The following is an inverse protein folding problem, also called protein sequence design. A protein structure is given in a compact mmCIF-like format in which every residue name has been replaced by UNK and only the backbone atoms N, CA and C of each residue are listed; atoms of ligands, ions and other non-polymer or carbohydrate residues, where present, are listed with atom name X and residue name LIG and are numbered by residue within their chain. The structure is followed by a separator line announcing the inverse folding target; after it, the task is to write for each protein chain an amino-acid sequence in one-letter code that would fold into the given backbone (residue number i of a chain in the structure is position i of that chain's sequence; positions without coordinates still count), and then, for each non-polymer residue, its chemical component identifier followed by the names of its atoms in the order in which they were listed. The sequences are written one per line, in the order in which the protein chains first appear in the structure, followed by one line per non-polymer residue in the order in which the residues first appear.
data_IF_191600066256
#
_entry.id   IF_191600066256
#
_cell.length_a   1.000
_cell.length_b   1.000
_cell.length_c   1.000
_cell.angle_alpha   90.00
_cell.angle_beta   90.00
_cell.angle_gamma   90.00
#
_symmetry.space_group_name_H-M   'P 1'
#
loop_
_entity.id
_entity.type
_entity.pdbx_description
1 polymer ?
#
# COMPACT_ATOMS: atom_id res chain seq x y z
N UNK A 1 36.20 39.25 -2.47
CA UNK A 1 36.38 38.19 -1.92
C UNK A 1 38.01 37.84 -2.19
N UNK A 2 38.27 36.97 -0.76
CA UNK A 2 39.88 37.24 -0.82
C UNK A 2 40.32 36.18 -1.34
N UNK A 3 41.16 36.37 -1.92
CA UNK A 3 42.02 35.19 -3.03
C UNK A 3 42.75 33.94 -1.78
N UNK A 4 42.11 33.09 -1.65
CA UNK A 4 42.63 31.97 -1.36
C UNK A 4 44.17 31.54 -2.43
N UNK A 5 45.22 31.28 -1.00
CA UNK A 5 46.64 31.35 -1.34
C UNK A 5 46.56 29.47 -1.90
N UNK A 6 47.59 29.30 -2.85
CA UNK A 6 47.95 27.94 -2.95
C UNK A 6 48.31 27.14 -1.65
N UNK A 7 48.40 27.45 -0.76
CA UNK A 7 48.62 26.71 0.58
C UNK A 7 47.22 26.79 1.46
N UNK A 8 46.61 27.74 1.26
CA UNK A 8 45.21 27.81 1.59
C UNK A 8 44.61 26.52 1.02
N UNK A 9 44.64 26.49 -0.35
CA UNK A 9 44.16 25.33 -1.09
C UNK A 9 44.52 24.34 -0.82
N UNK A 10 45.93 23.79 -0.62
CA UNK A 10 46.30 22.69 0.27
C UNK A 10 45.64 21.92 1.41
N UNK A 11 45.89 22.87 2.38
CA UNK A 11 45.42 22.52 3.72
C UNK A 11 44.16 22.08 4.16
N UNK A 12 43.22 22.84 2.82
CA UNK A 12 41.76 22.66 2.42
C UNK A 12 41.36 20.78 1.70
N UNK A 13 42.39 20.81 0.99
CA UNK A 13 42.23 19.28 0.41
C UNK A 13 42.49 18.04 1.09
N UNK A 14 43.75 18.82 2.33
CA UNK A 14 43.89 17.65 3.38
C UNK A 14 42.98 17.76 4.36
N UNK A 15 42.20 18.94 4.80
CA UNK A 15 41.15 18.62 5.80
C UNK A 15 39.92 17.84 5.11
N UNK A 16 39.84 17.73 3.80
CA UNK A 16 38.62 17.34 3.34
C UNK A 16 38.86 15.72 2.81
N UNK A 17 40.05 15.33 2.43
CA UNK A 17 40.54 14.16 2.71
C UNK A 17 40.10 13.09 3.38
N UNK A 18 40.74 13.65 4.51
CA UNK A 18 40.88 13.36 6.04
C UNK A 18 39.77 13.12 6.72
N UNK A 19 38.72 14.16 6.54
CA UNK A 19 36.70 14.44 7.27
C UNK A 19 36.37 13.18 5.98
N UNK A 20 36.80 12.52 5.25
CA UNK A 20 36.12 11.61 3.99
C UNK A 20 36.61 10.43 4.69
N UNK A 21 37.84 10.39 4.90
CA UNK A 21 38.55 9.22 5.52
C UNK A 21 37.79 8.76 7.00
N UNK A 22 37.78 9.67 7.81
CA UNK A 22 37.22 9.27 9.31
C UNK A 22 35.76 9.26 9.03
N UNK A 23 34.96 9.65 8.21
CA UNK A 23 33.09 9.39 7.50
C UNK A 23 33.28 7.80 7.08
N UNK A 24 34.78 7.77 6.11
CA UNK A 24 34.38 5.75 5.84
C UNK A 24 34.65 5.15 7.06
N UNK A 25 35.53 5.51 7.78
CA UNK A 25 36.18 4.70 9.26
C UNK A 25 34.47 4.44 9.98
N UNK A 26 34.42 5.60 10.06
CA UNK A 26 32.69 5.75 10.87
C UNK A 26 31.89 4.19 10.23
N UNK A 27 31.49 5.04 8.98
CA UNK A 27 30.84 3.86 8.46
C UNK A 27 30.81 2.48 8.38
N UNK A 28 31.89 2.15 8.63
CA UNK A 28 32.72 0.70 8.38
C UNK A 28 32.70 -0.01 9.90
N UNK A 29 32.97 0.96 10.65
CA UNK A 29 32.86 0.56 12.45
C UNK A 29 31.75 0.34 12.44
N UNK A 30 30.70 1.38 12.21
CA UNK A 30 29.55 1.19 13.05
C UNK A 30 28.17 1.30 11.99
N UNK A 31 28.20 1.13 10.93
CA UNK A 31 27.04 0.42 10.41
C UNK A 31 27.59 -0.51 9.50
N UNK A 32 28.91 -1.41 9.14
CA UNK A 32 28.95 -2.87 9.15
C UNK A 32 28.78 -3.72 10.08
N UNK A 33 29.48 -3.53 10.97
CA UNK A 33 29.67 -3.85 12.72
C UNK A 33 28.25 -4.48 12.79
N UNK A 34 26.89 -3.46 12.54
CA UNK A 34 25.56 -3.58 12.94
C UNK A 34 25.20 -4.48 12.39
N UNK A 35 25.65 -5.02 11.29
CA UNK A 35 25.22 -6.14 10.35
C UNK A 35 25.69 -7.35 10.56
N UNK A 36 26.83 -7.47 11.03
CA UNK A 36 27.55 -8.94 11.00
C UNK A 36 27.17 -8.88 12.78
N UNK A 37 26.85 -7.66 13.54
CA UNK A 37 26.48 -8.71 15.28
C UNK A 37 24.65 -9.02 14.82
N UNK A 38 23.96 -8.76 13.55
CA UNK A 38 22.67 -9.09 13.62
C UNK A 38 23.01 -10.36 13.13
N UNK A 39 23.35 -10.43 11.88
CA UNK A 39 23.78 -11.77 11.44
C UNK A 39 24.21 -13.09 12.00
N UNK A 40 25.33 -13.30 13.06
CA UNK A 40 25.55 -13.72 14.34
C UNK A 40 25.07 -13.85 15.60
N UNK A 41 23.64 -12.63 15.84
CA UNK A 41 22.56 -12.96 16.52
C UNK A 41 21.13 -13.93 15.74
N UNK A 42 21.16 -13.61 14.31
CA UNK A 42 20.15 -15.09 13.50
C UNK A 42 20.59 -16.25 14.02
N UNK A 43 22.11 -16.61 14.04
CA UNK A 43 22.05 -17.84 13.48
C UNK A 43 22.20 -18.50 15.01
N UNK A 44 22.21 -17.42 16.30
CA UNK A 44 22.24 -17.87 17.80
C UNK A 44 20.72 -18.67 18.18
N UNK A 45 19.91 -17.30 17.24
CA UNK A 45 18.44 -18.13 18.07
C UNK A 45 17.85 -19.25 17.42
N UNK A 46 18.34 -19.76 16.61
CA UNK A 46 17.69 -21.11 15.66
C UNK A 46 17.76 -22.44 16.49
N UNK A 47 18.78 -22.28 18.12
CA UNK A 47 18.58 -23.39 18.76
C UNK A 47 18.50 -23.01 20.53
N UNK A 48 17.03 -23.05 20.54
CA UNK A 48 16.41 -23.49 21.81
C UNK A 48 15.04 -23.17 21.38
N UNK A 49 14.39 -24.47 21.65
CA UNK A 49 13.05 -24.88 21.84
C UNK A 49 12.83 -24.47 23.52
N UNK A 50 11.40 -23.84 23.63
CA UNK A 50 10.61 -23.36 24.86
C UNK A 50 9.53 -23.39 24.15
N UNK A 51 8.57 -24.31 24.56
CA UNK A 51 7.27 -24.30 24.53
C UNK A 51 6.32 -23.25 25.03
N UNK A 52 5.33 -22.99 24.18
CA UNK A 52 3.91 -21.86 24.87
C UNK A 52 2.61 -22.58 24.53
N UNK A 53 1.71 -22.45 25.28
CA UNK A 53 0.74 -23.11 25.35
C UNK A 53 -0.26 -23.03 24.76
N UNK A 54 -0.94 -23.89 24.09
CA UNK A 54 -2.25 -24.00 23.05
C UNK A 54 -3.56 -23.55 23.77
N UNK A 55 -3.70 -22.49 23.72
CA UNK A 55 -5.16 -21.80 23.83
C UNK A 55 -6.02 -21.72 22.49
N UNK A 56 -7.14 -22.67 23.22
CA UNK A 56 -8.21 -23.23 21.86
C UNK A 56 -9.27 -22.25 22.25
N UNK A 57 -9.94 -21.16 20.90
CA UNK A 57 -10.53 -20.47 20.95
C UNK A 57 -11.33 -20.69 20.04
N UNK A 58 -12.68 -21.45 20.27
CA UNK A 58 -13.66 -21.25 19.30
C UNK A 58 -14.73 -20.60 18.09
N UNK A 59 -14.55 -20.52 17.22
CA UNK A 59 -15.67 -19.90 16.34
C UNK A 59 -16.94 -19.90 17.19
N UNK A 60 -17.38 -18.47 16.61
CA UNK A 60 -19.26 -18.23 17.12
C UNK A 60 -20.09 -17.36 16.78
N UNK A 61 -20.68 -18.67 15.48
CA UNK A 61 -22.12 -18.11 15.28
C UNK A 61 -23.16 -17.08 14.71
N UNK A 62 -23.31 -17.61 13.02
CA UNK A 62 -24.26 -16.97 12.98
C UNK A 62 -25.44 -16.00 13.23
N UNK A 63 -25.51 -14.76 13.08
CA UNK A 63 -26.75 -13.99 13.66
C UNK A 63 -27.79 -14.09 12.14
N UNK A 64 -28.71 -14.87 12.03
CA UNK A 64 -30.48 -14.60 11.32
C UNK A 64 -30.99 -13.66 11.92
N UNK A 65 -31.36 -12.45 11.24
CA UNK A 65 -32.30 -11.24 11.49
C UNK A 65 -33.05 -11.15 10.53
N UNK A 66 -34.42 -11.01 10.69
CA UNK A 66 -35.64 -11.55 10.18
C UNK A 66 -36.27 -9.83 10.02
N UNK A 67 -37.13 -10.41 8.26
CA UNK A 67 -37.75 -9.49 7.79
C UNK A 67 -38.68 -8.23 8.58
N UNK A 68 -38.89 -7.25 8.27
CA UNK A 68 -40.08 -6.38 8.63
C UNK A 68 -39.89 -5.05 7.31
N UNK A 69 -40.95 -4.95 6.07
CA UNK A 69 -41.11 -4.47 5.05
C UNK A 69 -41.69 -3.40 5.38
N UNK A 70 -41.07 -2.17 4.72
CA UNK A 70 -41.71 -0.96 4.36
C UNK A 70 -40.97 0.04 3.07
N UNK A 71 -41.52 0.26 2.27
CA UNK A 71 -40.56 0.29 1.10
C UNK A 71 -40.19 1.34 0.68
N UNK A 72 -38.68 1.45 0.73
CA UNK A 72 -37.72 2.31 -0.13
C UNK A 72 -37.24 1.41 -1.05
N UNK A 73 -36.91 1.88 -2.22
CA UNK A 73 -36.12 1.20 -3.20
C UNK A 73 -34.27 1.34 -2.85
N UNK A 74 -34.17 0.25 -1.42
CA UNK A 74 -32.72 -0.07 -1.04
C UNK A 74 -32.11 -0.69 -2.22
N UNK A 75 -31.33 0.26 -3.12
CA UNK A 75 -30.15 0.17 -3.59
C UNK A 75 -29.85 -1.33 -2.67
N UNK A 76 -29.30 -2.43 -3.38
CA UNK A 76 -28.65 -3.47 -2.50
C UNK A 76 -27.21 -3.14 -2.45
N UNK A 77 -26.73 -3.19 -1.46
CA UNK A 77 -25.11 -2.83 -1.26
C UNK A 77 -24.96 -4.19 -1.14
N UNK A 78 -24.60 -5.02 -2.56
CA UNK A 78 -23.56 -5.87 -2.74
C UNK A 78 -22.31 -5.49 -2.64
N UNK A 79 -21.01 -6.18 -1.10
CA UNK A 79 -20.38 -6.05 -0.67
C UNK A 79 -19.73 -7.00 -1.28
N UNK A 80 -18.60 -7.17 -1.50
CA UNK A 80 -17.45 -8.28 -1.83
C UNK A 80 -16.80 -9.10 -0.96
N UNK A 81 -16.83 -10.18 -1.02
CA UNK A 81 -16.02 -11.00 0.38
C UNK A 81 -14.58 -11.11 -0.25
N UNK A 82 -13.93 -10.68 0.44
CA UNK A 82 -12.59 -11.13 0.57
C UNK A 82 -12.85 -12.56 -0.16
N UNK A 83 -11.14 -12.53 -1.27
CA UNK A 83 -10.67 -13.97 -1.89
C UNK A 83 -9.77 -14.61 -1.06
N UNK A 84 -9.98 -15.28 -0.59
CA UNK A 84 -8.69 -15.73 -0.09
C UNK A 84 -7.71 -16.86 -1.52
N UNK A 85 -6.93 -16.42 -1.35
CA UNK A 85 -5.85 -17.28 -2.59
C UNK A 85 -6.00 -18.48 -2.58
N UNK A 86 -5.14 -19.53 -2.88
CA UNK A 86 -4.78 -20.87 -3.24
C UNK A 86 -3.86 -20.65 -2.44
N UNK A 87 -3.00 -21.88 -2.49
CA UNK A 87 -1.67 -21.88 -2.02
C UNK A 87 -0.83 -21.70 -2.82
N UNK A 88 -1.10 -22.76 -4.45
CA UNK A 88 -0.33 -21.96 -5.47
C UNK A 88 0.00 -20.38 -6.02
N UNK A 89 -1.27 -20.00 -5.42
CA UNK A 89 -1.01 -18.12 -5.94
C UNK A 89 -0.06 -17.60 -5.43
N UNK A 90 -0.03 -17.78 -4.04
CA UNK A 90 1.08 -17.34 -3.22
C UNK A 90 2.21 -17.55 -3.32
N UNK A 91 2.48 -19.08 -3.43
CA UNK A 91 3.65 -19.22 -4.00
C UNK A 91 4.56 -19.12 -5.94
N UNK A 92 3.27 -18.88 -6.17
CA UNK A 92 3.92 -18.78 -7.71
C UNK A 92 2.86 -17.60 -8.67
N UNK A 93 3.16 -16.97 -9.79
CA UNK A 93 2.95 -15.87 -9.89
C UNK A 93 1.95 -16.42 -11.68
N UNK A 94 0.81 -16.56 -11.51
CA UNK A 94 -0.47 -16.72 -12.40
C UNK A 94 -0.28 -16.22 -13.62
N UNK A 95 -0.68 -17.01 -14.53
CA UNK A 95 -0.28 -16.34 -16.31
C UNK A 95 -1.10 -15.14 -16.33
N UNK A 96 -0.08 -14.13 -16.45
CA UNK A 96 -0.32 -13.02 -17.13
C UNK A 96 -1.11 -13.19 -19.01
N UNK A 97 -2.19 -12.67 -19.10
CA UNK A 97 -2.08 -12.25 -20.71
C UNK A 97 -1.19 -11.01 -21.81
N UNK A 98 -0.15 -11.23 -22.11
CA UNK A 98 0.62 -9.96 -21.99
C UNK A 98 0.13 -8.82 -23.32
N UNK A 99 -0.82 -9.40 -24.03
CA UNK A 99 -1.50 -9.10 -25.06
C UNK A 99 -2.45 -7.89 -24.82
N UNK A 100 -3.37 -8.43 -23.47
CA UNK A 100 -4.31 -7.51 -22.68
C UNK A 100 -3.53 -6.48 -21.97
N UNK A 101 -2.46 -6.62 -21.49
CA UNK A 101 -2.19 -5.67 -20.99
C UNK A 101 -1.01 -4.86 -21.94
N UNK A 102 -0.20 -5.42 -23.08
CA UNK A 102 0.44 -4.48 -23.89
C UNK A 102 -1.33 -3.37 -24.71
N UNK A 103 -2.59 -4.43 -25.17
CA UNK A 103 -3.67 -3.33 -25.38
C UNK A 103 -3.79 -2.11 -24.69
N UNK A 104 -4.06 -2.74 -23.45
CA UNK A 104 -3.95 -1.49 -22.27
C UNK A 104 -3.28 -0.37 -22.02
N UNK A 105 -1.67 -0.72 -21.92
CA UNK A 105 -0.70 0.34 -22.29
C UNK A 105 -1.05 1.40 -23.48
N UNK A 106 -0.99 0.82 -24.48
CA UNK A 106 -1.21 1.51 -25.59
C UNK A 106 -2.40 2.93 -25.49
N UNK A 107 -3.23 2.41 -24.44
CA UNK A 107 -4.41 3.41 -24.61
C UNK A 107 -4.13 4.31 -23.39
N UNK A 108 -3.34 3.34 -22.84
CA UNK A 108 -3.42 5.14 -20.96
C UNK A 108 -2.63 5.92 -22.13
N UNK A 109 -1.29 5.52 -23.02
CA UNK A 109 -0.52 6.88 -23.64
C UNK A 109 -1.46 7.78 -24.61
N UNK A 110 -2.77 7.22 -24.78
CA UNK A 110 -3.48 8.32 -26.07
C UNK A 110 -4.29 8.73 -24.78
N UNK A 111 -4.36 8.93 -23.28
CA UNK A 111 -5.28 9.57 -22.86
C UNK A 111 -4.94 10.62 -22.40
N UNK A 112 -5.33 11.63 -21.80
CA UNK A 112 -4.72 13.11 -21.04
C UNK A 112 -4.00 12.88 -19.85
N UNK A 113 -2.94 12.67 -19.49
CA UNK A 113 -2.00 13.18 -18.20
C UNK A 113 -3.18 13.70 -17.51
N UNK A 114 -2.79 12.94 -16.15
CA UNK A 114 -3.19 13.71 -14.81
C UNK A 114 -3.21 14.80 -14.79
N UNK A 115 -4.73 15.44 -14.74
CA UNK A 115 -4.85 17.17 -14.70
C UNK A 115 -3.73 18.24 -13.87
N UNK A 116 -2.61 18.51 -14.42
CA UNK A 116 -1.75 19.01 -14.25
C UNK A 116 -2.32 20.65 -13.12
N UNK A 117 -2.11 20.53 -11.95
CA UNK A 117 -2.61 21.56 -11.27
C UNK A 117 -1.80 22.61 -10.80
N UNK A 118 -3.35 23.84 -11.32
CA UNK A 118 -2.61 25.08 -11.29
C UNK A 118 -1.66 25.40 -10.15
N UNK A 119 -0.35 25.44 -10.42
CA UNK A 119 1.00 25.60 -9.42
C UNK A 119 0.93 26.91 -8.51
N UNK A 120 -0.18 27.98 -8.54
CA UNK A 120 0.03 29.04 -7.82
C UNK A 120 -0.85 28.46 -6.94
N UNK A 121 -1.53 27.36 -6.98
CA UNK A 121 -2.45 27.24 -5.53
C UNK A 121 -1.24 25.74 -4.56
N UNK A 122 -0.58 26.57 -3.76
CA UNK A 122 0.30 25.79 -3.12
C UNK A 122 -0.33 25.39 -1.96
N UNK A 123 -0.39 24.02 -1.75
CA UNK A 123 -0.39 22.83 -0.91
C UNK A 123 1.02 22.38 -0.68
N UNK A 124 2.19 22.28 0.22
CA UNK A 124 3.08 21.58 0.29
C UNK A 124 2.89 21.33 1.77
N UNK A 125 3.31 19.65 2.21
CA UNK A 125 4.19 19.15 3.24
C UNK A 125 5.27 19.79 3.96
N UNK A 126 5.72 20.55 2.96
CA UNK A 126 7.77 20.94 3.69
C UNK A 126 8.47 19.91 3.66
N UNK A 127 8.53 18.76 3.19
CA UNK A 127 8.78 17.63 2.68
C UNK A 127 8.37 16.60 4.14
N UNK A 128 7.85 17.15 5.14
CA UNK A 128 7.33 16.15 5.91
C UNK A 128 6.11 14.88 4.76
N UNK A 129 6.80 13.51 5.62
CA UNK A 129 6.04 12.34 5.06
C UNK A 129 4.38 12.51 5.52
N UNK A 130 3.70 12.83 5.50
CA UNK A 130 2.26 13.01 5.89
C UNK A 130 1.40 12.02 5.76
N UNK A 131 1.23 10.93 4.70
CA UNK A 131 0.63 9.78 4.30
C UNK A 131 2.02 8.54 4.59
N UNK A 132 1.09 7.30 4.74
CA UNK A 132 1.70 6.42 4.67
C UNK A 132 0.92 5.31 3.77
N UNK A 133 1.63 4.91 2.89
CA UNK A 133 0.20 3.98 1.24
C UNK A 133 1.09 2.16 1.76
N UNK A 134 0.40 1.75 1.82
CA UNK A 134 0.74 -0.02 2.06
C UNK A 134 -0.76 -0.55 1.69
N UNK A 135 -0.24 -2.10 1.60
CA UNK A 135 -1.41 -3.28 1.08
C UNK A 135 -0.94 -4.28 1.91
N UNK A 136 -2.24 -4.22 2.66
CA UNK A 136 -1.90 -5.79 3.54
C UNK A 136 -2.07 -6.93 2.56
N UNK A 137 -2.89 -7.04 1.56
CA UNK A 137 -3.02 -8.43 0.52
C UNK A 137 -1.96 -7.75 -0.67
N UNK A 138 -0.59 -7.26 -0.44
CA UNK A 138 0.41 -6.39 -1.52
C UNK A 138 0.02 -7.01 -2.63
N UNK A 139 0.07 -8.57 -3.22
CA UNK A 139 0.16 -9.45 -4.02
C UNK A 139 -1.04 -9.61 -4.95
N UNK A 140 -2.20 -9.07 -4.28
CA UNK A 140 -3.58 -8.61 -4.99
C UNK A 140 -3.62 -8.20 -6.29
N UNK A 141 -3.95 -9.06 -7.28
CA UNK A 141 -4.00 -8.88 -9.00
C UNK A 141 -5.33 -8.53 -9.24
N UNK A 142 -5.74 -8.02 -10.70
CA UNK A 142 -6.44 -7.82 -11.18
C UNK A 142 -6.95 -8.87 -12.44
N UNK A 143 -8.02 -10.12 -11.85
CA UNK A 143 -7.90 -10.72 -13.32
C UNK A 143 -8.42 -10.65 -14.70
N UNK A 144 -8.98 -9.54 -14.95
CA UNK A 144 -9.00 -9.29 -16.23
C UNK A 144 -7.13 -9.14 -17.14
N UNK A 145 -6.52 -9.28 -16.84
CA UNK A 145 -5.14 -9.25 -17.08
C UNK A 145 -4.44 -10.90 -17.32
N UNK A 146 -5.17 -11.78 -16.55
CA UNK A 146 -4.72 -12.79 -16.47
C UNK A 146 -5.46 -13.96 -17.24
N UNK A 147 -4.29 -15.24 -18.21
CA UNK A 147 -5.24 -15.90 -19.38
C UNK A 147 -6.81 -16.40 -19.18
N UNK A 148 -7.56 -16.16 -20.27
CA UNK A 148 -8.59 -16.60 -19.92
C UNK A 148 -9.18 -18.11 -19.26
N UNK A 149 -10.13 -18.12 -18.68
CA UNK A 149 -10.30 -19.11 -17.38
C UNK A 149 -9.66 -19.29 -16.19
N UNK A 150 -8.63 -18.42 -16.04
CA UNK A 150 -7.95 -17.82 -14.61
C UNK A 150 -9.17 -17.84 -13.61
N UNK A 151 -8.67 -18.67 -12.38
CA UNK A 151 -10.15 -17.99 -11.29
C UNK A 151 -9.65 -17.36 -10.48
N UNK A 152 -10.84 -16.25 -9.55
CA UNK A 152 -10.18 -14.81 -8.89
C UNK A 152 -9.68 -15.60 -7.73
N UNK A 153 -9.36 -16.40 -7.19
CA UNK A 153 -8.15 -17.10 -5.99
C UNK A 153 -6.89 -17.13 -6.56
N UNK A 154 -6.39 -17.49 -7.51
CA UNK A 154 -5.65 -17.52 -8.17
C UNK A 154 -4.78 -15.77 -9.01
N UNK A 155 -5.72 -14.86 -9.15
CA UNK A 155 -5.20 -13.39 -9.45
C UNK A 155 -4.62 -13.17 -8.50
N UNK A 156 -2.92 -13.80 -8.11
CA UNK A 156 -2.26 -12.92 -7.51
C UNK A 156 -1.09 -12.92 -8.00
N UNK A 157 -0.13 -11.77 -7.98
CA UNK A 157 1.28 -11.59 -8.73
C UNK A 157 2.31 -11.04 -7.73
N UNK A 158 3.57 -11.04 -7.83
CA UNK A 158 4.53 -10.85 -7.18
C UNK A 158 5.12 -9.42 -7.97
N UNK A 159 5.00 -8.87 -8.73
CA UNK A 159 4.81 -7.83 -9.71
C UNK A 159 3.71 -7.04 -9.89
N UNK A 160 2.99 -7.65 -10.78
CA UNK A 160 1.49 -7.06 -11.36
C UNK A 160 0.71 -7.29 -10.23
N UNK A 161 0.19 -6.03 -9.50
CA UNK A 161 -0.16 -6.20 -8.43
C UNK A 161 -0.67 -4.91 -7.72
N UNK A 162 -1.35 -4.72 -6.63
CA UNK A 162 -2.33 -3.58 -6.40
C UNK A 162 -1.34 -2.75 -6.13
N UNK A 163 -0.27 -2.63 -5.52
CA UNK A 163 0.88 -1.91 -5.15
C UNK A 163 1.00 -1.29 -6.59
N UNK A 164 1.21 -1.20 -7.30
CA UNK A 164 1.28 -0.77 -8.68
C UNK A 164 -0.13 0.87 -8.43
N UNK A 165 -1.05 0.80 -7.79
CA UNK A 165 -2.06 1.41 -8.26
C UNK A 165 -1.64 2.57 -6.54
N UNK A 166 -1.12 1.83 -5.80
CA UNK A 166 -0.01 2.55 -4.78
C UNK A 166 1.20 3.05 -4.67
N UNK A 167 1.39 2.93 -5.52
CA UNK A 167 2.68 3.75 -6.60
C UNK A 167 2.21 4.88 -7.16
N UNK A 168 1.43 4.59 -7.89
CA UNK A 168 1.14 5.66 -9.13
C UNK A 168 -0.01 7.23 -7.43
N UNK A 169 -0.84 6.32 -6.64
CA UNK A 169 -1.00 6.91 -5.97
C UNK A 169 -0.21 8.02 -5.16
N UNK A 170 0.98 7.96 -4.49
CA UNK A 170 2.26 7.99 -3.70
C UNK A 170 2.58 9.57 -4.70
N UNK A 171 2.95 8.41 -6.33
CA UNK A 171 3.29 9.90 -6.97
C UNK A 171 2.61 10.19 -7.36
N UNK A 172 1.43 10.81 -7.44
CA UNK A 172 0.42 11.54 -7.85
C UNK A 172 0.45 13.11 -6.19
N UNK A 173 0.13 12.03 -5.38
CA UNK A 173 0.25 12.80 -3.97
C UNK A 173 1.86 13.97 -3.99
N UNK A 174 2.90 13.33 -4.58
CA UNK A 174 3.86 13.81 -3.88
C UNK A 174 4.28 15.01 -5.52
N UNK A 175 3.61 14.87 -6.65
CA UNK A 175 3.89 15.51 -7.81
C UNK A 175 2.93 16.86 -6.97
N UNK A 176 1.71 16.74 -6.29
CA UNK A 176 1.15 17.89 -5.85
C UNK A 176 1.10 18.58 -3.94
N UNK A 177 2.51 18.14 -3.78
CA UNK A 177 3.18 18.73 -2.60
C UNK A 177 3.45 17.73 -1.70
N UNK A 178 2.05 16.83 -1.20
CA UNK A 178 1.73 15.83 -0.19
C UNK A 178 3.17 15.00 -0.29
N UNK A 179 3.69 14.59 0.98
CA UNK A 179 4.90 14.20 0.80
C UNK A 179 4.20 12.59 1.52
N UNK A 180 5.03 11.76 1.26
CA UNK A 180 4.14 10.31 1.54
C UNK A 180 5.19 8.86 1.06
N UNK A 181 4.71 8.15 1.80
CA UNK A 181 5.98 7.04 1.66
C UNK A 181 4.82 5.62 1.52
N UNK A 182 5.24 5.57 0.00
CA UNK A 182 4.64 3.79 0.02
C UNK A 182 5.35 2.68 0.62
N UNK A 183 4.77 1.71 1.05
CA UNK A 183 5.16 0.32 1.57
C UNK A 183 6.00 -0.64 0.33
N UNK A 184 7.41 -1.62 0.68
CA UNK A 184 7.36 -1.77 -0.44
C UNK A 184 7.85 -3.62 -0.14
N UNK A 185 7.00 -3.51 1.54
CA UNK A 185 7.26 -4.80 1.92
C UNK A 185 6.36 -5.77 1.26
N UNK A 186 6.81 -6.74 1.02
CA UNK A 186 6.45 -8.44 1.04
C UNK A 186 5.80 -9.31 1.80
N UNK A 187 4.74 -8.14 2.30
CA UNK A 187 3.68 -9.32 2.80
C UNK A 187 3.96 -11.08 3.18
N UNK A 188 3.30 -11.52 1.27
CA UNK A 188 3.24 -12.72 1.44
C UNK A 188 4.54 -13.29 1.57
N UNK A 189 5.58 -12.69 1.08
CA UNK A 189 6.99 -13.78 1.80
C UNK A 189 6.99 -14.23 3.20
N UNK A 190 6.81 -12.80 3.96
CA UNK A 190 6.80 -12.55 5.62
C UNK A 190 6.11 -13.92 5.89
N UNK A 191 5.31 -13.91 5.38
CA UNK A 191 3.95 -14.82 5.72
C UNK A 191 4.70 -15.98 5.59
N UNK A 192 5.10 -16.86 4.37
CA UNK A 192 5.86 -18.51 4.20
C UNK A 192 7.02 -18.15 5.10
N UNK A 193 7.73 -17.28 5.44
CA UNK A 193 9.12 -17.61 6.29
C UNK A 193 8.62 -17.33 7.63
N UNK A 194 6.93 -17.28 8.04
CA UNK A 194 6.84 -17.44 9.53
C UNK A 194 6.07 -18.53 9.75
N UNK A 195 5.72 -19.30 8.51
CA UNK A 195 4.20 -20.01 8.37
C UNK A 195 2.99 -19.71 8.55
N UNK A 196 2.59 -18.39 8.89
CA UNK A 196 1.64 -18.01 8.78
C UNK A 196 -0.01 -18.24 7.93
N UNK A 197 -0.62 -18.25 8.43
CA UNK A 197 -1.85 -18.47 7.08
C UNK A 197 -1.98 -16.58 6.73
N UNK A 198 -2.57 -16.92 5.11
CA UNK A 198 -3.22 -15.48 4.60
C UNK A 198 -3.89 -14.66 5.51
N UNK A 199 -5.04 -14.68 6.10
CA UNK A 199 -5.51 -13.97 7.46
C UNK A 199 -4.51 -13.30 8.76
N UNK A 200 -3.47 -13.62 8.40
CA UNK A 200 -2.51 -13.26 9.65
C UNK A 200 -2.20 -11.54 8.26
N UNK A 201 -1.85 -11.50 7.52
CA UNK A 201 -1.91 -10.24 6.60
C UNK A 201 -2.25 -8.98 7.40
N UNK A 202 -3.36 -9.04 7.63
CA UNK A 202 -4.04 -7.83 8.18
C UNK A 202 -2.86 -7.41 9.72
N UNK A 203 -2.25 -8.53 10.47
CA UNK A 203 -1.78 -8.72 12.04
C UNK A 203 -0.19 -7.82 11.35
N UNK A 204 0.02 -8.51 10.32
CA UNK A 204 1.39 -8.24 9.95
C UNK A 204 2.00 -6.87 8.92
N UNK A 205 0.29 -5.89 8.49
CA UNK A 205 0.58 -4.75 7.79
C UNK A 205 0.32 -4.36 9.19
N UNK A 206 -0.24 -4.19 10.17
CA UNK A 206 -0.27 -3.46 11.17
C UNK A 206 1.24 -3.55 12.21
N UNK A 207 1.68 -3.99 12.31
CA UNK A 207 3.36 -3.91 12.51
C UNK A 207 4.08 -3.26 11.67
N UNK A 208 3.94 -3.61 10.69
CA UNK A 208 4.42 -2.16 9.37
C UNK A 208 4.14 -0.94 9.65
N UNK A 209 2.78 -0.80 9.96
CA UNK A 209 2.46 0.30 10.31
C UNK A 209 2.52 1.44 11.56
N UNK A 210 2.67 0.25 12.78
CA UNK A 210 2.97 0.88 13.51
C UNK A 210 4.36 1.17 13.70
N UNK A 211 5.39 0.32 13.17
CA UNK A 211 6.83 0.84 13.21
C UNK A 211 6.93 2.10 12.32
N UNK A 212 6.42 2.27 11.37
CA UNK A 212 6.18 3.24 10.33
C UNK A 212 5.95 4.61 11.09
N UNK A 213 4.75 4.55 12.21
CA UNK A 213 4.25 5.80 12.72
C UNK A 213 5.25 5.76 13.81
N UNK A 214 6.56 4.82 14.31
CA UNK A 214 7.22 5.28 15.22
C UNK A 214 8.38 5.99 14.65
N UNK A 215 9.10 5.81 13.13
CA UNK A 215 9.67 5.90 12.68
C UNK A 215 9.85 7.75 12.25
N UNK A 216 8.30 8.01 11.48
CA UNK A 216 7.84 8.96 10.44
C UNK A 216 6.77 9.86 11.34
N UNK A 217 6.95 10.58 12.90
CA UNK A 217 6.01 11.41 13.64
C UNK A 217 5.71 12.34 13.14
N UNK A 218 5.63 12.66 11.92
CA UNK A 218 4.93 13.43 11.14
C UNK A 218 3.72 12.90 10.15
N UNK A 219 3.51 11.53 10.62
CA UNK A 219 2.42 10.44 9.71
C UNK A 219 0.98 11.27 10.42
N UNK A 220 0.13 11.41 9.49
CA UNK A 220 -0.66 11.87 9.50
C UNK A 220 -2.40 10.60 8.76
N UNK A 221 -1.55 10.22 8.15
CA UNK A 221 -2.72 9.50 6.92
C UNK A 221 -2.21 8.02 7.23
N UNK A 222 -3.09 6.84 6.62
CA UNK A 222 -2.81 5.55 6.44
C UNK A 222 -3.68 5.00 5.96
N UNK A 223 -3.16 4.59 4.07
CA UNK A 223 -3.91 4.11 3.12
C UNK A 223 -3.85 2.78 3.37
N UNK A 224 -4.89 1.60 3.29
CA UNK A 224 -4.78 0.37 2.94
C UNK A 224 -5.34 -0.16 1.46
N UNK A 225 -4.20 -0.11 0.59
CA UNK A 225 -5.05 -0.39 -0.69
C UNK A 225 -5.31 -1.68 -1.12
N UNK A 226 -6.53 -1.72 -1.62
CA UNK A 226 -6.85 -3.36 -2.13
C UNK A 226 -7.83 -3.65 -3.09
N UNK A 227 -7.79 -4.64 -3.85
CA UNK A 227 -8.87 -4.78 -5.15
C UNK A 227 -10.31 -5.47 -4.42
N UNK A 228 -11.36 -5.13 -4.52
CA UNK A 228 -12.82 -5.59 -4.29
C UNK A 228 -12.29 -7.08 -5.20
N UNK A 229 -13.32 -7.89 -4.71
CA UNK A 229 -13.84 -9.05 -5.50
C UNK A 229 -14.58 -9.28 -6.71
N UNK A 230 -15.91 -8.22 -6.62
CA UNK A 230 -16.89 -7.67 -7.61
C UNK A 230 -16.26 -7.65 -9.27
N UNK A 231 -17.05 -8.67 -9.74
CA UNK A 231 -17.40 -8.74 -11.50
C UNK A 231 -17.29 -7.36 -11.83
N UNK A 232 -16.31 -7.24 -12.45
CA UNK A 232 -16.16 -6.00 -13.86
C UNK A 232 -17.15 -5.09 -13.47
N UNK A 233 -18.72 -6.03 -14.01
CA UNK A 233 -19.55 -5.44 -14.47
C UNK A 233 -20.53 -4.61 -13.11
N UNK A 234 -19.61 -5.11 -11.85
CA UNK A 234 -20.18 -4.20 -10.75
C UNK A 234 -18.80 -3.56 -10.16
N UNK A 235 -18.09 -3.50 -10.48
CA UNK A 235 -16.68 -2.74 -9.80
C UNK A 235 -15.94 -1.69 -10.48
N UNK A 236 -16.60 -1.55 -11.71
CA UNK A 236 -16.50 -0.49 -12.78
C UNK A 236 -18.22 0.38 -13.20
N UNK A 237 -17.57 1.98 -13.51
CA UNK A 237 -18.23 2.98 -13.94
C UNK A 237 -17.47 3.04 -15.35
N UNK A 238 -18.86 4.20 -16.56
CA UNK A 238 -18.14 4.74 -17.83
C UNK A 238 -18.45 6.20 -17.32
N UNK A 239 -17.06 6.69 -17.50
CA UNK A 239 -17.68 8.60 -17.29
C UNK A 239 -16.51 8.82 -18.73
N UNK A 240 -17.31 9.63 -19.48
CA UNK A 240 -16.98 10.61 -20.75
C UNK A 240 -16.65 9.57 -21.93
N UNK A 241 -17.10 8.03 -21.64
CA UNK A 241 -17.36 7.10 -22.83
C UNK A 241 -15.14 6.45 -22.50
N UNK A 242 -14.85 6.99 -21.26
CA UNK A 242 -14.25 5.80 -20.55
C UNK A 242 -14.65 4.98 -19.50
N UNK A 243 -14.01 3.43 -19.39
CA UNK A 243 -14.48 2.98 -17.82
C UNK A 243 -13.34 2.80 -16.64
N UNK A 244 -13.56 3.62 -15.89
CA UNK A 244 -13.07 3.53 -14.69
C UNK A 244 -13.49 2.02 -13.52
N UNK A 245 -12.63 1.92 -12.69
CA UNK A 245 -12.61 1.41 -11.46
C UNK A 245 -13.19 1.65 -10.64
N UNK A 246 -14.23 1.62 -10.00
CA UNK A 246 -15.03 2.11 -8.80
C UNK A 246 -13.96 2.38 -7.63
N UNK A 247 -13.87 3.35 -6.90
CA UNK A 247 -13.42 4.04 -5.78
C UNK A 247 -14.33 3.44 -4.71
N UNK A 248 -13.98 2.45 -3.56
CA UNK A 248 -14.85 2.68 -2.71
C UNK A 248 -14.02 2.25 -0.92
N UNK A 249 -14.24 3.58 -0.25
CA UNK A 249 -13.44 4.05 1.11
C UNK A 249 -14.52 2.64 1.89
N UNK A 250 -12.91 1.53 2.89
CA UNK A 250 -14.03 1.26 3.85
C UNK A 250 -13.45 1.57 5.14
N UNK A 251 -14.56 2.15 5.75
CA UNK A 251 -13.88 2.42 7.14
C UNK A 251 -14.05 1.83 8.65
N UNK A 252 -13.28 0.94 9.41
CA UNK A 252 -13.50 0.25 10.46
C UNK A 252 -14.04 1.32 11.74
N UNK A 253 -15.90 0.73 11.96
CA UNK A 253 -16.39 1.56 12.87
C UNK A 253 -15.76 1.19 14.83
N UNK A 254 -15.01 0.60 15.00
CA UNK A 254 -14.85 -0.21 16.30
C UNK A 254 -13.25 1.05 16.81
N UNK A 255 -13.26 2.25 15.95
CA UNK A 255 -11.96 2.54 16.82
C UNK A 255 -12.39 3.96 17.14
N UNK A 256 -11.49 4.52 17.83
CA UNK A 256 -11.80 5.93 18.39
C UNK A 256 -12.51 6.89 17.40
N UNK A 257 -11.33 7.50 16.69
CA UNK A 257 -11.12 8.17 15.79
C UNK A 257 -11.76 7.83 14.70
N UNK A 258 -13.24 7.12 14.71
CA UNK A 258 -13.91 6.59 13.84
C UNK A 258 -14.73 7.72 13.11
N UNK A 259 -15.33 8.84 14.04
CA UNK A 259 -16.01 9.84 13.12
C UNK A 259 -15.52 10.90 12.59
N UNK A 260 -14.16 10.96 13.20
CA UNK A 260 -12.96 12.07 12.02
C UNK A 260 -12.92 11.13 10.74
N UNK A 261 -12.50 9.76 10.55
CA UNK A 261 -11.78 8.75 9.86
C UNK A 261 -13.09 9.79 8.96
N UNK A 262 -14.70 9.32 8.97
CA UNK A 262 -15.61 9.00 8.24
C UNK A 262 -16.03 10.02 7.69
N UNK A 263 -15.60 11.28 8.42
CA UNK A 263 -15.47 12.91 7.84
C UNK A 263 -15.14 13.15 6.74
N UNK A 264 -13.65 13.27 7.03
CA UNK A 264 -12.64 12.82 6.33
C UNK A 264 -13.08 12.16 4.73
N UNK A 265 -13.46 11.43 5.02
CA UNK A 265 -13.58 9.96 3.91
C UNK A 265 -14.56 10.68 3.33
N UNK A 266 -15.85 11.08 3.42
CA UNK A 266 -16.52 11.67 3.00
C UNK A 266 -16.59 12.57 1.95
N UNK A 267 -15.79 14.21 2.52
CA UNK A 267 -15.14 14.88 2.12
C UNK A 267 -14.43 14.54 0.81
N UNK A 268 -13.45 13.96 0.97
CA UNK A 268 -13.13 13.04 -0.54
C UNK A 268 -14.00 12.63 -1.11
N UNK A 269 -14.57 11.60 -0.89
CA UNK A 269 -15.75 11.01 -1.59
C UNK A 269 -16.72 12.31 -2.60
N UNK A 270 -17.29 12.80 -1.67
CA UNK A 270 -17.77 13.89 -2.24
C UNK A 270 -17.04 14.97 -3.25
N UNK A 271 -16.07 14.81 -3.32
CA UNK A 271 -15.44 15.79 -4.25
C UNK A 271 -14.69 14.83 -5.23
N UNK A 272 -15.06 13.55 -5.10
CA UNK A 272 -14.97 12.58 -6.53
C UNK A 272 -16.36 12.31 -6.98
N UNK A 273 -17.37 12.36 -6.08
CA UNK A 273 -18.72 12.41 -7.00
C UNK A 273 -19.13 13.51 -7.79
N UNK A 274 -18.65 14.62 -6.98
CA UNK A 274 -18.96 16.04 -7.86
C UNK A 274 -18.39 15.99 -9.23
N UNK A 275 -17.07 15.59 -9.15
CA UNK A 275 -15.95 15.72 -10.48
C UNK A 275 -16.00 14.68 -11.72
N UNK A 276 -16.62 13.49 -10.62
CA UNK A 276 -16.70 12.16 -11.23
C UNK A 276 -18.29 11.57 -11.04
N UNK A 277 -19.03 11.88 -11.49
CA UNK A 277 -20.18 10.77 -10.55
C UNK A 277 -20.24 9.74 -11.01
N UNK A 278 -20.74 8.52 -10.09
CA UNK A 278 -20.53 7.38 -9.48
C UNK A 278 -19.40 6.67 -9.40
N UNK A 279 -18.43 7.30 -9.12
CA UNK A 279 -17.30 6.65 -9.29
C UNK A 279 -16.43 6.22 -7.61
N UNK A 280 -17.44 7.36 -6.56
CA UNK A 280 -16.55 6.73 -5.23
C UNK A 280 -17.89 6.29 -4.66
N UNK A 281 -17.76 5.61 -3.60
CA UNK A 281 -18.66 5.44 -2.60
C UNK A 281 -18.09 5.08 -1.14
N UNK A 282 -18.83 5.55 -0.32
CA UNK A 282 -17.75 4.99 0.96
C UNK A 282 -18.65 3.67 2.08
N UNK A 283 -18.19 2.78 2.30
CA UNK A 283 -18.84 1.77 3.13
C UNK A 283 -18.41 1.86 4.75
N UNK A 284 -19.18 1.01 5.43
CA UNK A 284 -18.92 0.91 7.01
C UNK A 284 -19.39 -0.31 6.94
#
# INVERSE_FOLDING_TARGET
MRNLSEKDLKLLIVISVSLLISLLIYIHFFLLKDMNDKETTFEKKQGNNSEIPKMHLTAGTTSKIISASKGEEKLMEVSGKEIVPKEEALNNDGALDQLKINAHLDNIFKEPRVPIIDKNKFHSTFGRKVVFIYSSHNRESFLPYFKKGTAPEMSYHSKFNVTLVGDRLGNVLKQNGIGNRVSDVDIISILGERDLDFGSSYQLSREIVLNEMKFNPDLEMNFDIHRDSLPRNLSTTTINGNTYAKISFVIGSSHENYEENLKFTNSINDMIEKSYPGLGSVKR
#
